data_IF_038696523918
#
_entry.id   IF_038696523918
#
_cell.length_a   1.000
_cell.length_b   1.000
_cell.length_c   1.000
_cell.angle_alpha   90.00
_cell.angle_beta   90.00
_cell.angle_gamma   90.00
#
_symmetry.space_group_name_H-M   'P 1'
#
loop_
_entity.id
_entity.type
_entity.pdbx_description
1 polymer ?
#
# COMPACT_ATOMS: atom_id res chain seq x y z
N UNK A 1 -29.15 4.49 -14.88
CA UNK A 1 -27.71 3.75 -15.63
C UNK A 1 -27.06 3.82 -14.23
N UNK A 2 -27.00 2.63 -12.91
CA UNK A 2 -26.00 2.97 -11.84
C UNK A 2 -24.94 3.62 -12.02
N UNK A 3 -24.54 4.37 -11.95
CA UNK A 3 -22.64 5.00 -11.96
C UNK A 3 -22.19 4.17 -10.95
N UNK A 4 -20.93 3.13 -11.45
CA UNK A 4 -20.46 2.23 -10.94
C UNK A 4 -19.31 3.12 -9.56
N UNK A 5 -19.49 2.95 -8.97
CA UNK A 5 -18.48 3.61 -8.01
C UNK A 5 -16.74 3.71 -8.13
N UNK A 6 -16.54 5.09 -8.34
CA UNK A 6 -14.74 4.80 -8.27
C UNK A 6 -14.63 4.44 -7.45
N UNK A 7 -13.16 3.70 -7.41
CA UNK A 7 -12.48 3.03 -6.57
C UNK A 7 -11.97 4.25 -5.08
N UNK A 8 -11.45 5.56 -6.32
CA UNK A 8 -11.29 6.41 -4.95
C UNK A 8 -12.10 6.89 -3.89
N UNK A 9 -13.65 6.88 -4.63
CA UNK A 9 -14.70 7.18 -3.59
C UNK A 9 -14.76 6.51 -2.36
N UNK A 10 -14.77 4.85 -2.61
CA UNK A 10 -14.56 3.72 -1.81
C UNK A 10 -13.77 4.24 -0.43
N UNK A 11 -11.96 4.84 -1.31
CA UNK A 11 -10.94 4.61 -0.66
C UNK A 11 -11.52 5.80 0.80
N UNK A 12 -11.94 7.02 0.24
CA UNK A 12 -12.24 8.18 0.73
C UNK A 12 -13.27 7.76 2.04
N UNK A 13 -14.14 7.33 1.42
CA UNK A 13 -15.55 6.66 2.38
C UNK A 13 -14.77 6.04 3.62
N UNK A 14 -13.72 5.20 3.22
CA UNK A 14 -13.59 4.12 4.03
C UNK A 14 -12.54 5.05 5.31
N UNK A 15 -12.15 5.86 4.74
CA UNK A 15 -10.84 6.60 5.60
C UNK A 15 -11.83 7.63 6.32
N UNK A 16 -12.91 7.94 6.13
CA UNK A 16 -13.86 9.05 7.00
C UNK A 16 -14.47 7.95 8.12
N UNK A 17 -14.89 7.03 7.86
CA UNK A 17 -15.42 5.89 8.48
C UNK A 17 -15.17 5.59 9.67
N UNK A 18 -13.72 4.82 9.26
CA UNK A 18 -12.20 4.27 10.39
C UNK A 18 -12.16 5.20 10.94
N UNK A 19 -11.24 6.19 10.82
CA UNK A 19 -10.16 7.05 11.36
C UNK A 19 -10.95 8.61 11.34
N UNK A 20 -11.96 8.72 11.12
CA UNK A 20 -12.76 10.02 11.63
C UNK A 20 -11.74 11.25 11.14
N UNK A 21 -10.81 11.17 10.01
CA UNK A 21 -10.27 12.53 9.92
C UNK A 21 -10.78 13.89 9.70
N UNK A 22 -10.35 14.55 9.98
CA UNK A 22 -10.65 16.37 8.89
C UNK A 22 -10.57 15.78 7.65
N UNK A 23 -12.09 15.51 6.87
CA UNK A 23 -12.39 15.00 5.09
C UNK A 23 -11.09 15.83 4.29
N UNK A 24 -11.36 17.39 4.65
CA UNK A 24 -10.45 17.98 3.53
C UNK A 24 -8.93 18.04 3.76
N UNK A 25 -8.48 17.00 4.72
CA UNK A 25 -6.94 16.85 4.90
C UNK A 25 -6.82 15.18 4.07
N UNK A 26 -7.59 14.93 3.90
CA UNK A 26 -7.48 13.38 2.88
C UNK A 26 -6.57 13.75 1.46
N UNK A 27 -5.45 12.96 1.29
CA UNK A 27 -5.29 13.03 0.14
C UNK A 27 -4.75 11.53 -0.53
N UNK A 28 -4.90 11.32 -1.92
CA UNK A 28 -4.47 10.05 -2.21
C UNK A 28 -3.33 10.29 -2.95
N UNK A 29 -2.50 9.73 -2.24
CA UNK A 29 -0.91 9.98 -2.56
C UNK A 29 -0.25 9.20 -4.02
N UNK A 30 -0.93 7.97 -3.81
CA UNK A 30 -0.35 7.07 -4.58
C UNK A 30 -1.52 6.15 -4.79
N UNK A 31 -1.49 6.01 -6.33
CA UNK A 31 -2.45 4.49 -6.42
C UNK A 31 -1.95 3.47 -7.19
N UNK A 32 -2.16 2.35 -7.15
CA UNK A 32 -1.43 0.88 -8.28
C UNK A 32 -2.85 -0.14 -8.18
N UNK A 33 -2.87 -0.50 -9.44
CA UNK A 33 -3.71 -1.83 -9.36
C UNK A 33 -3.02 -2.60 -10.46
N UNK A 34 -3.86 -3.40 -9.94
CA UNK A 34 -3.24 -4.82 -10.71
C UNK A 34 -4.17 -5.63 -10.80
N UNK A 35 -4.37 -5.94 -12.33
CA UNK A 35 -5.83 -7.22 -12.38
C UNK A 35 -6.68 -6.21 -11.62
N UNK A 36 -7.71 -7.36 -10.92
CA UNK A 36 -9.14 -6.55 -10.33
C UNK A 36 -8.63 -5.96 -8.46
N UNK A 37 -7.25 -6.07 -8.11
CA UNK A 37 -6.75 -5.48 -6.99
C UNK A 37 -6.03 -4.31 -7.38
N UNK A 38 -6.24 -3.25 -6.30
CA UNK A 38 -5.90 -1.49 -6.32
C UNK A 38 -5.52 -1.52 -5.27
N UNK A 39 -4.22 -0.84 -4.77
CA UNK A 39 -3.59 -0.45 -3.39
C UNK A 39 -3.82 1.13 -4.07
N UNK A 40 -3.64 1.92 -2.23
CA UNK A 40 -4.02 3.04 -2.44
C UNK A 40 -3.16 3.07 -1.16
N UNK A 41 -2.48 4.40 -0.97
CA UNK A 41 -1.52 5.04 -0.29
C UNK A 41 -2.45 6.38 0.15
N UNK A 42 -2.43 6.48 1.56
CA UNK A 42 -3.38 7.81 1.63
C UNK A 42 -2.88 8.40 2.73
N UNK A 43 -2.94 9.81 3.05
CA UNK A 43 -2.45 10.51 3.96
C UNK A 43 -3.54 11.60 4.24
N UNK A 44 -3.18 11.45 6.00
CA UNK A 44 -4.65 12.96 6.09
C UNK A 44 -4.46 13.54 7.67
N UNK A 45 -4.94 14.08 8.38
CA UNK A 45 -4.73 14.91 9.62
C UNK A 45 -5.96 14.37 10.25
N UNK A 46 -5.99 13.29 11.37
CA UNK A 46 -7.11 12.87 12.59
C UNK A 46 -7.42 14.19 13.18
N UNK A 47 -8.66 13.81 13.85
CA UNK A 47 -9.06 14.59 15.15
C UNK A 47 -8.44 15.43 16.02
N UNK A 48 -7.27 14.42 16.60
CA UNK A 48 -6.44 15.01 17.16
C UNK A 48 -4.95 15.67 16.96
N UNK A 49 -5.00 16.23 15.56
CA UNK A 49 -4.50 17.04 14.41
C UNK A 49 -2.79 16.53 13.99
N UNK A 50 -2.79 14.77 14.49
CA UNK A 50 -1.76 14.31 13.94
C UNK A 50 -2.42 13.54 12.67
N UNK A 51 -0.77 13.64 11.98
CA UNK A 51 -0.58 13.79 10.63
C UNK A 51 -0.53 11.93 10.90
N UNK A 52 -0.98 11.53 9.64
CA UNK A 52 -1.01 10.29 9.78
C UNK A 52 -1.09 9.48 8.07
N UNK A 53 -0.16 8.11 7.91
CA UNK A 53 -0.46 7.73 6.41
C UNK A 53 -1.24 6.31 6.98
N UNK A 54 -1.63 5.87 5.49
CA UNK A 54 -2.24 4.57 5.29
C UNK A 54 -2.42 3.90 4.16
N UNK A 55 -2.31 2.62 4.74
CA UNK A 55 -2.73 1.57 2.87
C UNK A 55 -4.19 0.88 3.14
N UNK A 56 -4.62 1.36 1.59
CA UNK A 56 -6.27 1.01 1.91
C UNK A 56 -5.81 -0.06 0.53
N UNK A 57 -6.17 -1.22 0.69
CA UNK A 57 -6.66 -2.40 -0.71
C UNK A 57 -7.67 -2.37 -0.90
N UNK A 58 -7.92 -2.46 -2.39
CA UNK A 58 -9.87 -3.13 -2.31
C UNK A 58 -9.41 -4.23 -3.80
N UNK A 59 -10.64 -4.88 -4.23
CA UNK A 59 -10.53 -5.80 -5.20
C UNK A 59 -11.70 -5.45 -6.01
N UNK A 60 -11.66 -5.66 -7.08
CA UNK A 60 -13.03 -5.34 -8.33
C UNK A 60 -13.99 -6.99 -7.73
N UNK A 61 -15.11 -6.93 -7.22
CA UNK A 61 -16.21 -7.91 -7.11
C UNK A 61 -16.76 -8.50 -8.70
N UNK A 62 -16.96 -9.57 -8.81
CA UNK A 62 -18.02 -10.34 -10.02
C UNK A 62 -19.49 -9.00 -10.51
N UNK A 63 -19.67 -8.38 -9.77
CA UNK A 63 -20.75 -7.06 -9.94
C UNK A 63 -20.28 -6.30 -10.04
N UNK A 64 -18.90 -6.51 -10.55
CA UNK A 64 -18.40 -4.72 -11.36
C UNK A 64 -18.27 -3.56 -10.23
N UNK A 65 -18.47 -3.85 -8.90
CA UNK A 65 -18.19 -2.91 -8.02
C UNK A 65 -16.95 -3.65 -7.04
N UNK A 66 -16.02 -2.19 -6.68
CA UNK A 66 -14.77 -1.68 -6.38
C UNK A 66 -15.26 -2.19 -4.52
N UNK A 67 -14.42 -3.14 -3.93
CA UNK A 67 -14.80 -3.40 -2.37
C UNK A 67 -13.57 -3.44 -1.45
N UNK A 68 -13.94 -3.39 -0.56
CA UNK A 68 -12.55 -3.41 0.24
C UNK A 68 -12.51 -4.83 0.34
N UNK A 69 -11.38 -5.39 0.63
CA UNK A 69 -11.16 -6.97 0.50
C UNK A 69 -10.66 -7.07 1.56
N UNK A 70 -11.15 -7.57 2.63
CA UNK A 70 -11.12 -8.31 4.10
C UNK A 70 -9.67 -7.99 4.43
N UNK A 71 -9.14 -7.26 4.22
CA UNK A 71 -7.38 -7.07 4.86
C UNK A 71 -7.88 -5.76 5.85
N UNK A 72 -6.62 -5.69 6.44
CA UNK A 72 -6.32 -4.55 7.76
C UNK A 72 -6.01 -3.44 6.69
N UNK A 73 -6.68 -2.28 7.35
CA UNK A 73 -6.55 -0.90 7.11
C UNK A 73 -5.55 -0.12 7.75
N UNK A 74 -4.12 0.06 7.46
CA UNK A 74 -3.45 0.31 8.60
C UNK A 74 -3.24 1.66 8.54
N UNK A 75 -2.83 2.64 9.74
CA UNK A 75 -2.62 3.77 9.65
C UNK A 75 -1.26 4.02 10.47
N UNK A 76 0.00 4.43 10.33
CA UNK A 76 0.82 5.26 10.91
C UNK A 76 1.04 6.75 11.13
N UNK A 77 1.23 6.84 12.11
CA UNK A 77 1.46 8.68 12.72
C UNK A 77 3.33 8.99 11.99
N UNK A 78 3.14 9.79 11.09
CA UNK A 78 4.12 9.85 10.39
C UNK A 78 5.39 10.71 11.20
N UNK A 79 6.40 10.06 10.87
CA UNK A 79 8.02 10.11 11.56
C UNK A 79 9.01 10.59 10.43
N UNK A 80 9.36 11.53 10.34
CA UNK A 80 10.08 12.55 9.64
C UNK A 80 11.61 11.46 8.92
N UNK A 81 12.13 11.28 8.39
CA UNK A 81 13.46 10.95 7.85
C UNK A 81 13.44 9.07 7.88
N UNK A 82 12.00 8.70 8.26
CA UNK A 82 11.83 7.19 8.96
C UNK A 82 11.46 6.47 7.29
N UNK A 83 11.15 5.44 6.69
CA UNK A 83 10.15 4.28 6.60
C UNK A 83 9.28 4.47 6.79
N UNK A 84 8.20 4.15 6.57
CA UNK A 84 6.90 3.70 7.21
C UNK A 84 6.56 2.38 6.02
N UNK A 85 6.08 1.15 6.68
CA UNK A 85 5.50 0.71 5.93
C UNK A 85 4.81 -0.38 6.14
N UNK A 86 3.34 -0.43 5.68
CA UNK A 86 1.95 -1.24 5.71
C UNK A 86 1.57 -2.28 4.81
N UNK A 87 1.23 -3.44 5.45
CA UNK A 87 0.89 -4.38 4.36
C UNK A 87 -0.50 -4.82 4.76
N UNK A 88 -1.16 -5.25 3.94
CA UNK A 88 -2.41 -5.77 3.61
C UNK A 88 -2.34 -7.01 3.36
N UNK A 89 -3.32 -8.03 3.45
CA UNK A 89 -3.45 -9.46 2.94
C UNK A 89 -4.80 -9.78 3.17
N UNK A 90 -5.01 -10.78 1.94
CA UNK A 90 -6.88 -11.30 1.82
C UNK A 90 -6.88 -12.46 1.01
N UNK A 91 -8.15 -13.27 1.31
CA UNK A 91 -8.17 -14.57 0.04
C UNK A 91 -9.12 -14.08 -0.78
N UNK A 92 -9.03 -14.26 -2.25
CA UNK A 92 -10.06 -14.23 -3.20
C UNK A 92 -10.77 -15.16 -3.01
N UNK A 93 -12.15 -14.74 -2.49
CA UNK A 93 -13.12 -15.65 -2.84
C UNK A 93 -13.23 -17.06 -3.40
N UNK A 94 -13.07 -16.09 -5.00
CA UNK A 94 -13.44 -16.84 -6.45
C UNK A 94 -12.29 -18.12 -6.71
N UNK A 95 -10.94 -17.82 -5.82
CA UNK A 95 -9.73 -18.33 -6.45
C UNK A 95 -9.13 -19.45 -5.29
N UNK A 96 -9.42 -18.89 -4.12
CA UNK A 96 -8.93 -19.34 -2.92
C UNK A 96 -8.00 -18.86 -2.55
N UNK A 97 -7.20 -18.30 -3.42
CA UNK A 97 -5.85 -17.90 -2.99
C UNK A 97 -5.54 -16.43 -2.65
N UNK A 98 -4.72 -16.67 -1.83
CA UNK A 98 -3.88 -15.38 -0.99
C UNK A 98 -3.74 -14.14 -1.95
N UNK A 99 -4.04 -12.80 -1.61
CA UNK A 99 -3.53 -11.66 -2.07
C UNK A 99 -2.79 -10.78 -1.43
N UNK A 100 -2.25 -10.04 -1.62
CA UNK A 100 -1.39 -9.19 -0.39
C UNK A 100 -1.06 -7.63 -0.99
N UNK A 101 -0.87 -6.73 -0.68
CA UNK A 101 0.07 -5.81 -0.69
C UNK A 101 0.87 -5.22 -0.18
N UNK A 102 1.92 -4.51 0.08
CA UNK A 102 2.67 -3.57 1.04
C UNK A 102 3.04 -2.49 -0.06
N UNK A 103 2.87 -1.33 0.99
CA UNK A 103 3.11 0.02 0.61
C UNK A 103 4.11 0.79 1.88
N UNK A 104 4.94 1.34 1.28
CA UNK A 104 6.49 1.68 1.83
C UNK A 104 6.26 3.25 1.63
N UNK A 105 6.33 4.42 2.28
CA UNK A 105 6.57 5.94 2.46
C UNK A 105 8.18 5.77 2.48
N UNK A 106 8.61 6.20 1.56
CA UNK A 106 10.28 6.32 1.84
C UNK A 106 10.36 7.67 2.57
N UNK A 107 11.75 7.34 3.78
CA UNK A 107 12.32 8.97 4.24
C UNK A 107 13.75 9.22 3.45
N UNK A 108 13.92 8.44 2.78
CA UNK A 108 15.02 9.06 1.79
C UNK A 108 14.75 9.33 0.80
N UNK A 109 14.54 10.88 0.62
CA UNK A 109 14.73 11.35 -0.86
C UNK A 109 15.32 10.82 -2.50
N UNK A 110 16.35 10.36 -1.89
CA UNK A 110 17.52 9.83 -3.11
C UNK A 110 17.09 8.28 -3.20
N UNK A 111 15.82 7.50 -2.98
CA UNK A 111 15.30 6.36 -3.46
C UNK A 111 14.29 6.83 -4.60
N UNK A 112 14.34 6.00 -5.63
CA UNK A 112 13.95 6.04 -6.43
C UNK A 112 13.02 4.92 -6.85
N UNK A 113 13.46 3.82 -6.27
CA UNK A 113 12.73 2.09 -6.85
C UNK A 113 13.04 1.52 -5.65
N UNK A 114 12.02 0.38 -5.06
CA UNK A 114 12.34 -0.38 -4.32
C UNK A 114 12.15 -1.90 -4.62
N UNK A 115 13.13 -2.60 -4.40
CA UNK A 115 12.83 -4.41 -4.52
C UNK A 115 12.22 -5.52 -3.22
N UNK A 116 11.48 -6.28 -3.65
CA UNK A 116 11.55 -7.07 -2.53
C UNK A 116 11.67 -8.47 -2.97
N UNK A 117 12.49 -9.30 -2.23
CA UNK A 117 13.31 -10.17 -2.75
C UNK A 117 12.74 -11.65 -1.84
N UNK A 118 12.37 -12.58 -2.50
CA UNK A 118 11.70 -13.45 -0.81
C UNK A 118 13.01 -14.71 -1.14
N UNK A 119 12.69 -15.59 -0.35
CA UNK A 119 13.41 -16.64 -0.03
C UNK A 119 13.86 -17.63 -0.96
N UNK A 120 12.83 -17.44 -1.97
CA UNK A 120 13.42 -18.62 -2.98
C UNK A 120 13.21 -17.42 -4.20
N UNK A 121 14.11 -16.45 -3.89
CA UNK A 121 14.59 -15.63 -5.58
C UNK A 121 13.51 -14.54 -5.92
N UNK A 122 12.36 -15.12 -6.51
CA UNK A 122 11.10 -13.96 -6.69
C UNK A 122 11.13 -12.75 -5.86
N UNK A 123 10.76 -11.78 -7.50
CA UNK A 123 11.55 -10.50 -7.31
C UNK A 123 9.87 -9.39 -7.31
N UNK A 124 9.61 -8.89 -6.85
CA UNK A 124 8.66 -7.78 -6.73
C UNK A 124 9.65 -6.32 -6.71
N UNK A 125 9.05 -6.12 -7.96
CA UNK A 125 9.68 -4.25 -8.07
C UNK A 125 8.85 -3.20 -8.36
N UNK A 126 8.88 -2.28 -7.85
CA UNK A 126 8.16 -0.90 -7.54
C UNK A 126 9.11 0.42 -8.19
N UNK A 127 8.50 1.77 -8.83
CA UNK A 127 9.50 2.71 -9.20
C UNK A 127 8.44 3.55 -7.83
N UNK A 128 9.04 4.40 -7.14
CA UNK A 128 9.13 5.63 -6.19
C UNK A 128 7.76 6.55 -6.77
N UNK A 129 6.78 6.82 -6.52
CA UNK A 129 6.14 7.87 -7.02
C UNK A 129 5.32 8.77 -5.87
N UNK A 130 5.47 9.77 -5.60
CA UNK A 130 5.68 10.89 -4.55
C UNK A 130 6.03 10.22 -2.97
N UNK A 131 7.21 9.68 -3.07
CA UNK A 131 8.28 8.86 -1.96
C UNK A 131 6.91 8.08 -1.49
N UNK A 132 6.38 6.94 -2.68
CA UNK A 132 5.63 5.81 -2.24
C UNK A 132 6.17 4.59 -3.00
N UNK A 133 6.34 3.36 -2.54
CA UNK A 133 6.41 2.11 -3.58
C UNK A 133 5.04 1.64 -3.26
N UNK A 134 4.34 0.74 -3.92
CA UNK A 134 3.00 -0.16 -3.50
C UNK A 134 3.72 -1.53 -4.35
N UNK A 135 3.55 -2.83 -3.50
CA UNK A 135 3.95 -3.98 -3.96
C UNK A 135 2.45 -4.84 -4.03
N UNK A 136 1.92 -5.27 -5.04
CA UNK A 136 0.75 -6.10 -5.33
C UNK A 136 0.94 -7.32 -5.80
N UNK A 137 0.61 -8.44 -5.15
CA UNK A 137 0.95 -9.90 -5.71
C UNK A 137 -0.09 -10.49 -5.13
N UNK A 138 -0.18 -11.87 -5.86
CA UNK A 138 -1.24 -12.68 -5.62
C UNK A 138 -0.41 -14.09 -5.53
N UNK A 139 -1.08 -14.96 -4.39
CA UNK A 139 -0.01 -16.50 -4.66
C UNK A 139 0.38 -16.35 -2.93
N UNK A 140 1.73 -17.22 -3.57
CA UNK A 140 2.70 -17.96 -2.26
C UNK A 140 4.03 -16.70 -1.96
N UNK A 141 4.06 -15.71 -2.18
CA UNK A 141 5.41 -15.02 -2.04
C UNK A 141 5.75 -14.39 -0.59
N UNK A 142 6.55 -14.98 -0.22
CA UNK A 142 7.01 -14.75 1.30
C UNK A 142 7.30 -13.39 1.53
N UNK A 143 6.56 -12.60 1.82
CA UNK A 143 6.86 -11.09 2.04
C UNK A 143 7.83 -10.84 3.61
N UNK A 144 7.35 -12.26 4.30
CA UNK A 144 7.56 -11.90 6.31
C UNK A 144 9.02 -12.01 6.30
N UNK A 145 9.72 -13.48 5.01
CA UNK A 145 11.26 -12.86 5.07
C UNK A 145 11.67 -12.72 3.90
N UNK A 146 11.24 -11.55 3.20
CA UNK A 146 11.94 -11.23 2.15
C UNK A 146 12.72 -10.04 2.49
N UNK A 147 13.67 -10.01 1.88
CA UNK A 147 14.79 -8.71 1.71
C UNK A 147 14.17 -7.66 1.33
N UNK A 148 14.24 -6.28 1.59
CA UNK A 148 13.96 -5.13 1.14
C UNK A 148 15.32 -4.83 0.60
N UNK A 149 15.05 -3.88 -0.75
CA UNK A 149 16.43 -3.71 -1.24
C UNK A 149 16.00 -1.78 -2.30
N UNK A 150 16.28 -1.00 -1.21
CA UNK A 150 16.32 0.39 -1.85
C UNK A 150 17.18 1.21 -2.80
N UNK A 151 16.93 1.53 -4.05
CA UNK A 151 17.47 1.40 -5.71
C UNK A 151 17.55 3.20 -5.42
N UNK A 152 18.80 3.94 -5.77
CA UNK A 152 18.55 4.70 -6.53
C UNK A 152 18.34 5.21 -7.69
N UNK A 153 18.18 5.75 -8.45
CA UNK A 153 17.62 6.56 -9.81
C UNK A 153 18.92 5.63 -10.70
N UNK A 154 20.04 5.56 -10.52
CA UNK A 154 20.79 4.52 -11.81
C UNK A 154 20.62 3.23 -11.19
N UNK A 155 19.48 2.37 -10.39
CA UNK A 155 19.27 1.41 -10.54
C UNK A 155 20.32 0.34 -8.87
N UNK A 156 21.39 1.69 -8.61
CA UNK A 156 22.15 0.76 -7.57
C UNK A 156 21.46 0.85 -6.12
N UNK A 157 22.14 -0.36 -5.37
CA UNK A 157 21.24 -0.43 -3.91
C UNK A 157 22.13 0.27 -3.27
N UNK A 158 20.96 1.22 -2.72
CA UNK A 158 21.42 2.01 -1.93
C UNK A 158 21.80 1.67 -0.27
N UNK A 159 20.28 0.72 0.34
CA UNK A 159 20.30 0.36 1.24
C UNK A 159 19.49 -1.37 1.05
N UNK A 160 19.82 -2.22 1.90
CA UNK A 160 19.28 -3.39 2.16
C UNK A 160 18.92 -4.01 3.51
N UNK A 161 18.05 -4.62 3.64
CA UNK A 161 17.87 -4.77 5.30
C UNK A 161 16.37 -6.18 4.93
N UNK A 162 15.72 -6.15 6.30
CA UNK A 162 14.23 -7.15 6.52
C UNK A 162 13.57 -5.70 6.40
N UNK A 163 12.40 -5.70 5.88
CA UNK A 163 11.32 -4.80 5.50
C UNK A 163 10.73 -4.87 6.95
N UNK A 164 10.58 -3.55 7.87
CA UNK A 164 10.58 -3.47 8.98
C UNK A 164 8.94 -2.84 9.15
N UNK A 165 8.24 -3.66 9.44
CA UNK A 165 6.22 -3.51 9.66
C UNK A 165 6.18 -2.29 10.43
N UNK A 166 5.67 -1.21 9.91
CA UNK A 166 5.37 -0.19 11.20
C UNK A 166 4.04 -0.71 11.79
N UNK A 167 4.06 -0.91 13.22
CA UNK A 167 3.11 -1.18 14.56
C UNK A 167 2.15 -0.36 14.43
#
# INVERSE_FOLDING_TARGET
MKVKPDPRDVVLSTVVAEHRPFEDSIQIVREKRSGKDAAFAVSFEDRDGVQRRGLIGLCHHHSGVWQRSGGFIGSARVVEDRDVWMTWGGWDPATTKERAAVGGWLGDPSTAAARLVDPMGRVLEDVAENGVVIFIWKGDFDDSHARLELLDEDQRVIRTGPMRRSR
#
